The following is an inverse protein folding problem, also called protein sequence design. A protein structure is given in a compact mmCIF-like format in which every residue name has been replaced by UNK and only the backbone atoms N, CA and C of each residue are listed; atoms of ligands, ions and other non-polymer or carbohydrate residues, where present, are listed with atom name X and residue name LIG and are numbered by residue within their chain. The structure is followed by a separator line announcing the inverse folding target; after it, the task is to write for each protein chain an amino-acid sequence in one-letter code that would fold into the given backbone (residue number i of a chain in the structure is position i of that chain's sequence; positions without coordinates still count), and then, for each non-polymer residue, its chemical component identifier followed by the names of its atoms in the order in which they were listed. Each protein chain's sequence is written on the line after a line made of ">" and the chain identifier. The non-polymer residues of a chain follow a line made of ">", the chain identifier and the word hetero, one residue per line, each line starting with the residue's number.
data_IF_045804577195
#
_entry.id   IF_045804577195
#
_cell.length_a   1.000
_cell.length_b   1.000
_cell.length_c   1.000
_cell.angle_alpha   90.00
_cell.angle_beta   90.00
_cell.angle_gamma   90.00
#
_symmetry.space_group_name_H-M   'P 1'
#
loop_
_entity.id
_entity.type
_entity.pdbx_description
1 polymer ?
#
# COMPACT_ATOMS: atom_id res chain seq x y z
N UNK A 1 -3.81 -7.14 -12.48
CA UNK A 1 -2.42 -6.51 -12.92
C UNK A 1 -3.14 -5.49 -13.61
N UNK A 2 -3.77 -5.29 -14.65
CA UNK A 2 -4.40 -4.15 -15.34
C UNK A 2 -4.71 -2.87 -14.38
N UNK A 3 -5.46 -3.31 -13.80
CA UNK A 3 -6.11 -2.09 -12.62
C UNK A 3 -5.34 -1.37 -11.71
N UNK A 4 -4.35 -2.17 -11.08
CA UNK A 4 -3.08 -1.40 -10.93
C UNK A 4 -2.28 -0.71 -11.63
N UNK A 5 -2.02 -1.30 -13.26
CA UNK A 5 -1.41 -0.51 -13.99
C UNK A 5 0.23 -1.22 -13.22
N UNK A 6 0.50 -2.60 -12.47
CA UNK A 6 1.48 -2.93 -12.77
C UNK A 6 1.65 -4.58 -12.93
N UNK A 7 2.80 -5.40 -12.47
CA UNK A 7 2.81 -6.55 -12.17
C UNK A 7 3.37 -6.99 -11.02
N UNK A 8 2.52 -8.27 -10.65
CA UNK A 8 2.61 -8.57 -9.67
C UNK A 8 3.20 -10.00 -9.66
N UNK A 9 3.60 -9.93 -8.03
CA UNK A 9 4.07 -11.53 -7.67
C UNK A 9 3.86 -12.43 -7.31
N UNK A 10 3.70 -13.57 -7.73
CA UNK A 10 2.58 -14.77 -7.40
C UNK A 10 3.54 -15.43 -6.59
N UNK A 11 3.02 -16.30 -5.48
CA UNK A 11 3.74 -16.84 -4.43
C UNK A 11 2.80 -17.84 -3.85
N UNK A 12 2.80 -19.34 -4.25
CA UNK A 12 1.79 -19.85 -3.86
C UNK A 12 0.67 -19.37 -4.32
N UNK A 13 -0.56 -19.45 -3.33
CA UNK A 13 -1.87 -18.66 -3.85
C UNK A 13 -1.94 -16.67 -3.53
N UNK A 14 -1.21 -15.97 -3.36
CA UNK A 14 -1.06 -14.86 -3.14
C UNK A 14 -0.19 -14.36 -3.74
N UNK A 15 -0.95 -13.19 -4.81
CA UNK A 15 -0.48 -11.91 -5.78
C UNK A 15 -0.25 -11.30 -5.12
N UNK A 16 1.35 -10.55 -5.07
CA UNK A 16 1.62 -9.42 -4.29
C UNK A 16 2.14 -8.58 -5.16
N UNK A 17 1.88 -7.21 -5.06
CA UNK A 17 2.10 -5.88 -5.74
C UNK A 17 3.26 -5.20 -4.56
N UNK A 18 4.49 -4.70 -5.22
CA UNK A 18 5.10 -3.48 -4.38
C UNK A 18 5.34 -2.54 -5.41
N UNK A 19 5.42 -1.10 -4.37
CA UNK A 19 5.25 0.42 -5.23
C UNK A 19 6.36 0.98 -4.22
N UNK A 20 7.64 0.72 -4.57
CA UNK A 20 9.12 1.38 -4.11
C UNK A 20 8.59 3.01 -3.79
N UNK A 21 9.22 3.11 -2.60
CA UNK A 21 9.67 4.28 -2.46
C UNK A 21 11.22 4.97 -2.09
N UNK A 22 11.09 6.02 -1.31
CA UNK A 22 12.75 6.41 -1.02
C UNK A 22 12.56 7.65 -0.40
N UNK A 23 13.76 7.41 0.93
CA UNK A 23 14.07 8.61 1.39
C UNK A 23 15.62 8.20 1.73
N UNK A 24 16.00 9.59 3.00
CA UNK A 24 17.56 9.57 3.27
C UNK A 24 17.47 9.44 4.97
N UNK A 25 18.25 8.49 5.25
CA UNK A 25 18.93 8.71 6.29
C UNK A 25 20.08 8.96 7.00
N UNK A 26 20.76 10.10 7.35
CA UNK A 26 21.83 9.83 7.57
C UNK A 26 23.00 10.36 6.41
N UNK A 27 22.08 10.98 5.43
CA UNK A 27 22.76 11.34 4.20
C UNK A 27 22.75 10.37 2.85
N UNK A 28 22.78 8.77 3.57
CA UNK A 28 22.48 7.76 2.87
C UNK A 28 20.72 7.46 2.19
N UNK A 29 20.93 7.08 0.79
CA UNK A 29 19.70 7.01 0.20
C UNK A 29 19.13 5.65 0.30
N UNK A 30 17.74 5.19 0.65
CA UNK A 30 17.22 3.94 0.46
C UNK A 30 16.31 3.74 0.19
N UNK A 31 15.43 2.98 -0.12
CA UNK A 31 14.18 2.60 -0.69
C UNK A 31 13.57 1.15 -0.41
N UNK A 32 12.94 0.71 -1.54
CA UNK A 32 12.20 -0.55 -1.71
C UNK A 32 12.69 -2.09 -0.72
N UNK A 33 13.56 -2.03 -1.29
CA UNK A 33 15.20 -3.11 -0.98
C UNK A 33 15.23 -3.23 0.46
N UNK A 34 15.11 -2.01 1.25
CA UNK A 34 15.41 -1.87 3.23
C UNK A 34 13.58 -1.61 3.51
N UNK A 35 12.42 -1.91 3.04
CA UNK A 35 11.33 -1.92 3.37
C UNK A 35 11.03 -1.02 3.03
N UNK A 36 11.19 0.54 2.17
CA UNK A 36 10.13 1.35 2.25
C UNK A 36 9.56 1.38 0.88
N UNK A 37 8.08 0.54 1.30
CA UNK A 37 7.25 0.39 0.27
C UNK A 37 5.70 0.01 0.33
N UNK A 38 5.26 0.41 -0.49
CA UNK A 38 3.64 0.60 -0.33
C UNK A 38 3.32 -1.17 -1.22
N UNK A 39 2.57 -2.11 -0.29
CA UNK A 39 2.47 -3.46 -0.91
C UNK A 39 0.94 -3.92 -0.60
N UNK A 40 0.56 -4.44 -1.68
CA UNK A 40 -0.62 -5.45 -1.46
C UNK A 40 -0.67 -6.46 -2.18
N UNK A 41 -0.77 -7.27 -0.83
CA UNK A 41 -0.77 -8.95 -1.46
C UNK A 41 -2.62 -9.32 -1.52
N UNK A 42 -3.36 -10.11 -2.25
CA UNK A 42 -4.25 -10.76 -2.90
C UNK A 42 -4.44 -12.01 -2.63
N UNK A 43 -5.36 -12.61 -1.58
CA UNK A 43 -5.37 -13.68 -1.65
C UNK A 43 -7.08 -14.19 -2.03
N UNK A 44 -7.22 -15.55 -2.63
CA UNK A 44 -8.92 -15.60 -2.62
C UNK A 44 -9.24 -16.39 -4.37
N UNK A 45 -10.40 -15.62 -4.98
CA UNK A 45 -10.90 -16.19 -5.99
C UNK A 45 -11.90 -15.10 -6.80
N UNK A 46 -11.99 -15.20 -8.02
CA UNK A 46 -12.67 -13.93 -8.81
C UNK A 46 -13.90 -13.63 -7.61
N UNK A 47 -14.49 -14.14 -7.18
CA UNK A 47 -16.17 -13.83 -6.62
C UNK A 47 -15.78 -12.92 -5.64
N UNK A 48 -14.68 -13.63 -4.70
CA UNK A 48 -14.49 -12.92 -2.74
C UNK A 48 -12.63 -13.35 -2.81
N UNK A 49 -12.27 -12.04 -2.62
CA UNK A 49 -10.48 -12.30 -1.98
C UNK A 49 -10.54 -11.33 -1.12
N UNK A 50 -9.20 -11.32 -0.16
CA UNK A 50 -8.55 -10.60 0.98
C UNK A 50 -7.51 -9.65 0.42
N UNK A 51 -7.43 -8.81 0.62
CA UNK A 51 -6.19 -7.54 0.69
C UNK A 51 -5.71 -7.81 1.99
N UNK A 52 -4.08 -7.44 2.03
CA UNK A 52 -3.79 -6.90 2.62
C UNK A 52 -2.07 -6.37 2.23
N UNK A 53 -1.97 -5.09 3.05
CA UNK A 53 -1.21 -4.41 2.66
C UNK A 53 -0.96 -3.15 3.53
N UNK A 54 0.40 -2.70 3.60
CA UNK A 54 0.63 -1.31 3.35
C UNK A 54 0.55 0.11 2.40
N UNK A 55 0.57 0.95 3.37
CA UNK A 55 0.64 2.20 2.82
C UNK A 55 1.99 2.56 3.09
N UNK A 56 2.87 3.17 2.35
CA UNK A 56 3.98 3.75 2.68
C UNK A 56 3.86 5.57 2.22
N UNK A 57 3.88 6.65 3.21
CA UNK A 57 2.77 7.55 3.22
C UNK A 57 4.13 8.97 3.82
N UNK A 58 3.85 10.01 2.99
CA UNK A 58 4.40 11.27 3.48
C UNK A 58 3.72 11.66 4.56
N UNK A 59 3.73 12.79 4.99
CA UNK A 59 2.67 13.08 6.24
C UNK A 59 1.77 13.76 5.76
N UNK A 60 1.90 14.29 4.67
CA UNK A 60 0.40 14.92 4.17
C UNK A 60 -0.23 14.12 2.95
N UNK A 61 0.20 12.87 2.58
CA UNK A 61 -0.59 12.07 2.41
C UNK A 61 -1.56 10.99 3.10
N UNK A 62 -1.35 11.21 4.21
CA UNK A 62 -1.92 10.29 5.06
C UNK A 62 -3.47 10.42 5.27
N UNK A 63 -4.48 11.71 5.10
CA UNK A 63 -5.62 11.79 5.37
C UNK A 63 -6.08 11.63 3.63
N UNK A 64 -5.50 11.65 2.32
CA UNK A 64 -6.31 11.21 1.29
C UNK A 64 -6.40 10.08 1.47
N UNK A 65 -4.92 9.01 1.71
CA UNK A 65 -4.95 8.01 1.63
C UNK A 65 -5.80 7.07 2.43
N UNK A 66 -6.36 7.28 3.24
CA UNK A 66 -6.99 6.76 4.62
C UNK A 66 -8.73 7.28 4.18
N UNK A 67 -8.83 8.24 3.99
CA UNK A 67 -10.10 8.49 3.03
C UNK A 67 -10.46 8.06 2.21
N UNK A 68 -9.94 7.26 1.09
CA UNK A 68 -10.04 7.11 0.22
C UNK A 68 -10.10 5.42 0.24
N UNK A 69 -9.54 4.84 1.27
CA UNK A 69 -9.53 3.75 1.41
C UNK A 69 -11.37 3.22 2.47
N UNK A 70 -11.47 4.15 3.09
CA UNK A 70 -12.46 4.05 4.35
C UNK A 70 -13.75 4.52 3.38
N UNK A 71 -13.54 5.13 2.59
CA UNK A 71 -15.07 5.37 1.19
C UNK A 71 -14.90 3.90 0.55
N UNK A 72 -14.08 2.88 0.20
CA UNK A 72 -14.44 1.63 -0.67
C UNK A 72 -14.72 0.69 0.82
N UNK A 73 -15.09 1.05 2.26
CA UNK A 73 -14.92 0.23 3.36
C UNK A 73 -13.85 -0.71 3.73
N UNK A 74 -12.54 -0.86 3.27
CA UNK A 74 -11.21 -1.41 4.00
C UNK A 74 -10.76 -0.54 5.37
N UNK A 75 -10.62 -1.75 6.07
CA UNK A 75 -10.25 -1.81 7.37
C UNK A 75 -9.05 -0.91 7.35
N UNK A 76 -8.57 -0.01 8.54
CA UNK A 76 -7.45 0.83 8.70
C UNK A 76 -6.80 -0.40 9.82
N UNK A 77 -6.08 -1.04 10.16
CA UNK A 77 -5.66 -1.94 11.03
C UNK A 77 -4.89 -0.75 12.06
N UNK A 78 -3.75 -0.35 11.45
CA UNK A 78 -2.89 0.59 12.28
C UNK A 78 -1.69 1.33 11.15
N UNK A 79 -1.53 2.59 12.16
CA UNK A 79 -0.86 3.60 11.79
C UNK A 79 0.21 4.07 12.46
N UNK A 80 1.39 3.96 11.88
CA UNK A 80 2.59 4.47 12.74
C UNK A 80 3.63 4.92 11.27
N UNK A 81 4.53 5.75 12.56
CA UNK A 81 5.92 6.20 11.42
C UNK A 81 6.61 4.83 11.55
N UNK A 82 7.64 5.56 10.13
CA UNK A 82 9.00 4.63 9.99
C UNK A 82 9.91 4.31 10.76
N UNK A 83 10.63 5.64 10.72
CA UNK A 83 11.81 5.55 11.54
C UNK A 83 12.01 7.03 11.85
N UNK A 84 12.61 7.63 12.95
CA UNK A 84 13.12 9.04 12.97
C UNK A 84 14.14 9.33 12.79
N UNK A 85 14.37 10.47 12.00
CA UNK A 85 15.72 10.42 11.31
C UNK A 85 15.91 10.64 9.69
N UNK A 86 14.18 9.99 9.28
CA UNK A 86 14.94 9.96 8.05
C UNK A 86 14.32 10.95 7.18
N UNK A 87 14.53 11.61 6.08
CA UNK A 87 14.17 12.41 5.29
C UNK A 87 13.44 11.74 3.86
N UNK A 88 12.12 12.52 3.54
CA UNK A 88 11.50 12.27 4.05
C UNK A 88 10.85 11.47 5.11
N UNK A 89 9.67 11.75 6.14
CA UNK A 89 9.49 10.96 7.23
C UNK A 89 8.49 10.06 6.40
N UNK A 90 8.20 8.90 6.92
CA UNK A 90 7.60 8.29 5.99
C UNK A 90 6.35 7.46 7.35
N UNK A 91 5.07 7.55 6.99
CA UNK A 91 4.10 6.73 7.79
C UNK A 91 3.81 5.33 6.77
N UNK A 92 3.53 4.33 7.86
CA UNK A 92 3.18 2.95 7.60
C UNK A 92 1.49 2.71 8.00
N UNK A 93 0.70 2.86 7.16
CA UNK A 93 -1.10 2.12 7.03
C UNK A 93 -0.87 1.32 6.99
N UNK A 94 -1.34 0.34 8.09
CA UNK A 94 -1.83 -1.12 7.20
C UNK A 94 -3.27 -1.26 7.17
N UNK A 95 -4.08 -1.78 6.27
CA UNK A 95 -4.72 -2.22 5.69
C UNK A 95 -5.35 -3.32 5.44
N UNK A 96 -6.76 -3.49 5.71
CA UNK A 96 -7.18 -5.18 5.65
C UNK A 96 -8.67 -4.77 4.70
N UNK A 97 -9.08 -5.62 3.64
CA UNK A 97 -10.15 -5.22 3.26
C UNK A 97 -10.48 -6.88 2.38
N UNK A 98 -12.08 -7.07 2.26
CA UNK A 98 -12.88 -8.44 1.50
C UNK A 98 -13.66 -7.94 1.12
N UNK A 99 -13.74 -8.51 -0.62
CA UNK A 99 -15.06 -8.69 -1.49
C UNK A 99 -13.93 -8.89 -2.72
N UNK A 100 -14.77 -8.38 -3.65
CA UNK A 100 -14.69 -8.92 -4.94
C UNK A 100 -13.19 -8.46 -5.19
N UNK A 101 -12.22 -9.07 -5.91
CA UNK A 101 -10.74 -8.49 -6.19
C UNK A 101 -10.51 -7.31 -7.14
N UNK A 102 -11.41 -7.42 -8.01
CA UNK A 102 -11.40 -5.94 -8.76
C UNK A 102 -11.82 -4.83 -7.94
N UNK A 103 -12.61 -4.70 -7.25
CA UNK A 103 -13.31 -3.94 -6.29
C UNK A 103 -12.08 -3.41 -5.60
N UNK A 104 -11.25 -4.24 -4.72
CA UNK A 104 -9.85 -4.10 -3.92
C UNK A 104 -8.99 -3.17 -4.75
N UNK A 105 -9.06 -4.09 -5.77
CA UNK A 105 -7.85 -3.29 -6.56
C UNK A 105 -8.21 -2.01 -6.94
N UNK A 106 -9.71 -1.83 -7.62
CA UNK A 106 -9.77 -0.12 -7.80
C UNK A 106 -9.37 0.79 -6.33
N UNK A 107 -10.02 0.19 -5.12
CA UNK A 107 -9.62 0.79 -4.17
C UNK A 107 -8.72 0.95 -3.82
N UNK A 108 -7.01 0.14 -3.87
CA UNK A 108 -6.08 0.60 -4.09
C UNK A 108 -5.50 1.41 -4.74
N UNK A 109 -6.03 0.96 -6.65
CA UNK A 109 -5.83 2.47 -7.14
C UNK A 109 -5.94 3.83 -6.72
N UNK A 110 -7.14 3.92 -6.45
CA UNK A 110 -7.84 5.16 -6.25
C UNK A 110 -6.53 5.67 -4.91
N UNK A 111 -6.38 4.77 -3.87
CA UNK A 111 -5.62 5.62 -3.21
C UNK A 111 -4.18 6.01 -3.06
N UNK A 112 -3.63 4.77 -4.54
CA UNK A 112 -2.11 5.15 -4.64
C UNK A 112 -2.54 6.65 -5.54
N UNK A 113 -3.41 6.95 -6.08
CA UNK A 113 -3.35 8.02 -7.32
C UNK A 113 -3.22 9.18 -6.35
N UNK A 114 -4.13 8.98 -5.31
CA UNK A 114 -3.82 10.48 -4.00
C UNK A 114 -2.38 10.61 -3.84
N UNK A 115 -1.55 10.21 -3.91
CA UNK A 115 0.06 9.92 -3.86
C UNK A 115 0.92 10.67 -4.75
N UNK A 116 -0.08 11.06 -5.88
CA UNK A 116 0.73 11.82 -6.90
C UNK A 116 1.03 13.00 -7.20
#
# INVERSE_FOLDING_TARGET
>A
EKILDAEGSLNGQVLKFTFGRSARMHGVEFGASMGLSTWAAFSGNEKQAVVDGDFAMTADEIQPVMRTLRQAGIHIVALHNHMTGETPSYYFLHYWGKGKPEDLAKAIRAALETQR
#
